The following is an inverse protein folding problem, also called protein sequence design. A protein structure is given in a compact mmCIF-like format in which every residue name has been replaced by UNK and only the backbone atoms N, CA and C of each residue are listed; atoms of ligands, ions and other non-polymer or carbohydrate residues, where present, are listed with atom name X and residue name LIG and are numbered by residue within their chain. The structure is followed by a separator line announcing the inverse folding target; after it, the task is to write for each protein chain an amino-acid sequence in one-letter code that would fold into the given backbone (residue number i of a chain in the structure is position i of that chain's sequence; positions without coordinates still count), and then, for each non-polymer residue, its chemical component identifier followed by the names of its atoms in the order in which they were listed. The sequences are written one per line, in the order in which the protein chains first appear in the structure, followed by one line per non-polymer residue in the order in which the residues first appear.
data_IF_505778748416
#
_entry.id   IF_505778748416
#
_cell.length_a   1.000
_cell.length_b   1.000
_cell.length_c   1.000
_cell.angle_alpha   90.00
_cell.angle_beta   90.00
_cell.angle_gamma   90.00
#
_symmetry.space_group_name_H-M   'P 1'
#
loop_
_entity.id
_entity.type
_entity.pdbx_description
1 polymer ?
#
# COMPACT_ATOMS: atom_id res chain seq x y z
N UNK A 1 -22.93 16.98 -48.91
CA UNK A 1 -22.39 16.28 -47.75
C UNK A 1 -22.96 14.65 -47.93
N UNK A 2 -22.06 13.48 -48.50
CA UNK A 2 -22.50 12.78 -48.83
C UNK A 2 -22.63 11.36 -47.69
N UNK A 3 -23.44 10.56 -47.74
CA UNK A 3 -23.78 9.64 -46.65
C UNK A 3 -22.38 8.75 -46.64
N UNK A 4 -21.69 8.58 -47.17
CA UNK A 4 -20.44 8.19 -47.25
C UNK A 4 -19.53 8.53 -46.23
N UNK A 5 -19.48 9.98 -46.37
CA UNK A 5 -18.55 10.79 -45.59
C UNK A 5 -19.15 10.86 -43.96
N UNK A 6 -20.28 11.13 -43.78
CA UNK A 6 -20.97 10.98 -42.88
C UNK A 6 -20.62 9.51 -41.77
N UNK A 7 -21.03 8.42 -42.59
CA UNK A 7 -20.30 7.23 -41.92
C UNK A 7 -19.56 6.92 -41.40
N UNK A 8 -17.94 7.56 -42.57
CA UNK A 8 -16.56 7.61 -42.32
C UNK A 8 -16.14 8.40 -40.85
N UNK A 9 -16.95 9.29 -40.84
CA UNK A 9 -16.24 10.57 -40.07
C UNK A 9 -16.91 10.00 -38.40
N UNK A 10 -18.34 9.26 -38.45
CA UNK A 10 -18.96 8.20 -37.02
C UNK A 10 -18.12 7.43 -36.77
N UNK A 11 -17.18 6.64 -37.60
CA UNK A 11 -16.51 5.70 -37.58
C UNK A 11 -14.93 6.01 -36.69
N UNK A 12 -14.32 7.44 -37.50
CA UNK A 12 -13.48 8.01 -37.19
C UNK A 12 -13.64 8.20 -35.60
N UNK A 13 -14.60 9.29 -35.16
CA UNK A 13 -15.03 9.05 -33.71
C UNK A 13 -14.84 8.60 -32.75
N UNK A 14 -15.81 7.28 -33.24
CA UNK A 14 -15.72 6.20 -32.13
C UNK A 14 -14.24 5.82 -31.93
N UNK A 15 -13.43 5.74 -33.28
CA UNK A 15 -12.26 4.91 -33.08
C UNK A 15 -11.14 5.43 -31.98
N UNK A 16 -11.48 7.33 -32.40
CA UNK A 16 -11.21 8.32 -31.46
C UNK A 16 -11.06 8.23 -29.79
N UNK A 17 -12.42 8.03 -29.82
CA UNK A 17 -13.12 7.94 -28.70
C UNK A 17 -12.80 6.53 -27.79
N UNK A 18 -12.37 5.42 -28.25
CA UNK A 18 -11.99 4.42 -28.07
C UNK A 18 -10.38 4.44 -27.38
N UNK A 19 -10.02 5.03 -28.76
CA UNK A 19 -8.15 5.37 -28.04
C UNK A 19 -7.76 6.03 -27.21
N UNK A 20 -8.60 6.70 -27.06
CA UNK A 20 -8.26 7.59 -25.54
C UNK A 20 -8.82 6.92 -24.54
N UNK A 21 -9.91 6.13 -24.37
CA UNK A 21 -10.07 5.18 -23.17
C UNK A 21 -9.11 4.70 -22.75
N UNK A 22 -8.48 3.53 -23.79
CA UNK A 22 -7.59 2.63 -23.61
C UNK A 22 -5.92 3.40 -23.34
N UNK A 23 -5.68 4.89 -23.69
CA UNK A 23 -5.03 5.64 -23.07
C UNK A 23 -5.10 5.48 -21.85
N UNK A 24 -5.86 6.01 -21.46
CA UNK A 24 -6.41 6.14 -19.92
C UNK A 24 -6.49 5.22 -18.60
N UNK A 25 -6.98 4.17 -19.68
CA UNK A 25 -7.03 2.80 -19.00
C UNK A 25 -5.86 2.02 -17.93
N UNK A 26 -4.74 1.93 -18.78
CA UNK A 26 -4.15 0.88 -18.41
C UNK A 26 -3.24 1.75 -17.39
N UNK A 27 -2.72 3.22 -17.42
CA UNK A 27 -1.85 3.60 -16.55
C UNK A 27 -2.53 4.03 -15.15
N UNK A 28 -3.73 4.52 -15.32
CA UNK A 28 -5.29 4.14 -13.87
C UNK A 28 -4.67 2.84 -13.77
N UNK A 29 -5.43 1.52 -14.19
CA UNK A 29 -4.83 0.83 -13.53
C UNK A 29 -3.10 0.20 -12.72
N UNK A 30 -2.58 0.37 -13.11
CA UNK A 30 -1.22 0.07 -12.77
C UNK A 30 -1.22 1.19 -11.23
N UNK A 31 -1.94 2.22 -11.60
CA UNK A 31 -1.64 3.32 -10.24
C UNK A 31 -2.40 2.61 -8.97
N UNK A 32 -3.23 2.24 -9.82
CA UNK A 32 -4.71 1.06 -8.72
C UNK A 32 -4.02 0.18 -7.76
N UNK A 33 -3.34 -0.66 -9.17
CA UNK A 33 -2.35 -1.77 -8.51
C UNK A 33 -1.85 -1.38 -7.43
N UNK A 34 -0.65 -0.21 -7.64
CA UNK A 34 0.37 -0.02 -6.83
C UNK A 34 -0.38 0.85 -5.70
N UNK A 35 -1.11 1.32 -5.48
CA UNK A 35 -1.79 1.58 -4.19
C UNK A 35 -2.21 0.45 -3.52
N UNK A 36 -3.18 -0.14 -4.76
CA UNK A 36 -3.52 -1.19 -3.40
C UNK A 36 -2.55 -2.44 -2.89
N UNK A 37 -1.37 -2.67 -3.88
CA UNK A 37 0.13 -3.33 -2.88
C UNK A 37 0.47 -2.31 -1.65
N UNK A 38 0.53 -1.30 -2.16
CA UNK A 38 1.29 -0.62 -0.96
C UNK A 38 0.35 0.07 0.42
N UNK A 39 -1.00 0.00 0.20
CA UNK A 39 -2.25 -0.12 1.34
C UNK A 39 -1.95 -1.36 1.88
N UNK A 40 -2.44 -3.11 1.02
CA UNK A 40 -2.22 -4.17 2.22
C UNK A 40 -0.91 -4.36 2.03
N UNK A 41 0.43 -3.78 2.01
CA UNK A 41 1.20 -4.11 2.76
C UNK A 41 1.10 -3.55 4.19
N UNK A 42 1.26 -2.06 3.96
CA UNK A 42 0.68 -1.36 5.00
C UNK A 42 -0.08 -2.29 6.03
N UNK A 43 -1.36 -2.18 5.76
CA UNK A 43 -2.50 -3.46 6.42
C UNK A 43 -2.28 -4.15 6.63
N UNK A 44 -1.19 -5.24 6.35
CA UNK A 44 -0.81 -6.96 6.33
C UNK A 44 0.27 -6.20 7.48
N UNK A 45 1.12 -5.39 7.65
CA UNK A 45 2.15 -4.85 8.56
C UNK A 45 1.49 -4.45 9.62
N UNK A 46 0.55 -3.60 9.84
CA UNK A 46 -0.27 -3.18 10.83
C UNK A 46 -0.61 -4.45 11.72
N UNK A 47 -1.39 -5.64 10.90
CA UNK A 47 -1.79 -6.60 11.65
C UNK A 47 -1.26 -7.31 12.41
N UNK A 48 0.73 -7.48 11.69
CA UNK A 48 1.34 -8.43 12.18
C UNK A 48 1.62 -7.63 13.44
N UNK A 49 2.27 -6.44 13.06
CA UNK A 49 2.31 -5.54 14.13
C UNK A 49 1.48 -5.85 15.82
N UNK A 50 0.10 -5.40 15.44
CA UNK A 50 -1.08 -5.63 16.33
C UNK A 50 -1.00 -7.36 16.59
N UNK A 51 -0.72 -8.16 16.35
CA UNK A 51 -0.52 -9.45 16.79
C UNK A 51 0.82 -9.29 17.72
N UNK A 52 1.92 -9.10 17.50
CA UNK A 52 3.04 -8.94 18.26
C UNK A 52 2.54 -8.35 18.83
N UNK A 53 2.22 -7.05 19.08
CA UNK A 53 1.83 -6.28 20.30
C UNK A 53 0.88 -6.95 21.45
N UNK A 54 0.57 -8.18 21.02
CA UNK A 54 -0.32 -8.86 21.86
C UNK A 54 0.54 -9.53 23.23
N UNK A 55 1.69 -9.84 22.32
CA UNK A 55 3.14 -10.68 23.43
C UNK A 55 4.06 -9.18 23.82
N UNK A 56 3.41 -7.86 24.00
CA UNK A 56 4.82 -6.76 24.57
C UNK A 56 4.43 -6.77 25.51
N UNK A 57 5.74 -6.28 26.81
CA UNK A 57 6.07 -6.22 27.73
C UNK A 57 5.24 -4.96 28.40
N UNK A 58 4.46 -5.34 29.46
CA UNK A 58 3.84 -4.22 30.22
C UNK A 58 5.01 -3.15 30.65
N UNK A 59 5.09 -2.30 29.91
CA UNK A 59 6.33 -1.02 31.13
C UNK A 59 6.42 -0.16 29.95
N UNK A 60 7.82 0.63 30.72
CA UNK A 60 8.31 1.78 30.09
C UNK A 60 9.54 0.58 29.19
N UNK A 61 10.04 0.90 27.84
CA UNK A 61 10.98 0.08 27.23
C UNK A 61 12.61 0.92 27.94
N UNK A 62 13.49 -0.15 27.93
CA UNK A 62 15.02 0.35 28.22
C UNK A 62 15.69 1.73 27.68
N UNK A 63 15.85 2.13 28.43
CA UNK A 63 17.14 3.62 27.97
C UNK A 63 17.73 3.53 27.23
N UNK A 64 17.94 2.41 25.86
CA UNK A 64 18.97 2.50 24.96
C UNK A 64 18.17 2.25 23.39
N UNK A 65 18.82 2.20 22.53
CA UNK A 65 18.34 2.17 21.33
C UNK A 65 18.08 0.47 21.15
N UNK A 66 16.63 0.57 20.62
CA UNK A 66 16.26 -0.91 20.16
C UNK A 66 17.18 -1.60 19.18
N UNK A 67 17.24 -3.14 19.23
CA UNK A 67 17.87 -3.64 18.33
C UNK A 67 17.10 -3.68 17.12
N UNK A 68 15.59 -4.13 17.45
CA UNK A 68 14.81 -3.98 15.71
C UNK A 68 14.30 -2.80 15.72
N UNK A 69 13.47 -2.33 14.94
CA UNK A 69 12.35 -1.81 15.28
C UNK A 69 11.41 -1.67 14.16
N UNK A 70 10.07 -1.55 14.27
CA UNK A 70 9.00 -1.26 13.02
C UNK A 70 7.44 -0.26 13.77
N UNK A 71 8.06 0.92 12.63
CA UNK A 71 7.35 1.59 12.41
C UNK A 71 6.14 1.46 11.80
N UNK A 72 4.85 1.56 11.74
CA UNK A 72 3.65 1.32 10.70
C UNK A 72 2.31 2.19 11.67
N UNK A 73 2.30 3.08 10.80
CA UNK A 73 1.93 4.62 11.09
C UNK A 73 1.84 4.95 12.35
N UNK A 74 0.94 4.87 12.86
CA UNK A 74 0.60 5.50 14.25
C UNK A 74 1.17 4.32 15.78
N UNK A 75 1.92 3.36 14.95
CA UNK A 75 1.96 2.81 16.45
C UNK A 75 3.65 2.02 16.11
N UNK A 76 4.29 1.90 17.04
CA UNK A 76 5.50 1.91 17.15
C UNK A 76 5.98 0.10 17.86
N UNK A 77 6.56 -0.60 17.03
CA UNK A 77 6.76 -1.57 17.76
C UNK A 77 9.01 -1.52 18.00
N UNK A 78 9.30 -2.12 19.16
CA UNK A 78 10.59 -2.24 19.49
C UNK A 78 10.94 -3.23 20.02
N UNK A 79 11.88 -4.05 19.71
CA UNK A 79 12.78 -5.21 19.99
C UNK A 79 13.87 -5.33 20.65
N UNK A 80 14.18 -5.33 21.92
CA UNK A 80 15.08 -5.53 22.53
C UNK A 80 15.94 -7.47 22.99
N UNK A 81 16.87 -7.53 22.68
CA UNK A 81 17.76 -9.04 22.49
C UNK A 81 18.33 -8.27 24.20
N UNK A 82 18.08 -9.42 24.97
CA UNK A 82 18.80 -9.47 26.58
C UNK A 82 19.15 -11.10 26.48
N UNK A 83 19.89 -11.25 27.51
CA UNK A 83 20.77 -12.59 27.90
C UNK A 83 19.69 -13.28 27.50
N UNK A 84 18.50 -13.20 28.69
CA UNK A 84 17.47 -14.20 28.67
C UNK A 84 16.51 -14.16 27.16
N UNK A 85 16.50 -13.63 26.14
CA UNK A 85 15.73 -13.98 25.10
C UNK A 85 15.38 -12.22 24.66
N UNK A 86 14.44 -12.57 23.83
CA UNK A 86 13.40 -11.14 23.15
C UNK A 86 12.68 -10.66 23.44
N UNK A 87 12.91 -9.14 23.97
CA UNK A 87 11.68 -8.38 24.28
C UNK A 87 11.07 -7.37 23.72
N UNK A 88 10.23 -7.27 23.92
CA UNK A 88 8.88 -6.40 22.37
C UNK A 88 8.51 -5.48 23.43
N UNK A 89 8.12 -4.34 23.25
CA UNK A 89 7.43 -3.10 23.59
C UNK A 89 6.61 -2.61 22.19
N UNK A 90 5.79 -2.16 22.45
CA UNK A 90 4.90 -1.46 22.09
C UNK A 90 4.35 0.01 21.93
N UNK A 91 4.29 1.11 21.70
CA UNK A 91 3.62 2.67 21.47
C UNK A 91 2.72 2.63 20.64
#
# INVERSE_FOLDING_TARGET
MSWKSVVIAVIAAMIGASAGAAATYWPTREKWTEIGRTTGEVHGRAEVMQALCGFAEGGTPPDRAADYALNVKAESLAVFRTETGLRVYCK
#
